data_IF_745789032793
#
_entry.id   IF_745789032793
#
_cell.length_a   1.000
_cell.length_b   1.000
_cell.length_c   1.000
_cell.angle_alpha   90.00
_cell.angle_beta   90.00
_cell.angle_gamma   90.00
#
_symmetry.space_group_name_H-M   'P 1'
#
loop_
_entity.id
_entity.type
_entity.pdbx_description
1 polymer ?
#
# COMPACT_ATOMS: atom_id res chain seq x y z
N UNK A 1 -16.50 16.66 13.57
CA UNK A 1 -15.74 17.40 14.45
C UNK A 1 -15.59 18.04 13.18
N UNK A 2 -14.90 19.67 13.91
CA UNK A 2 -14.64 20.58 13.34
C UNK A 2 -12.80 20.45 12.83
N UNK A 3 -12.72 20.59 11.37
CA UNK A 3 -11.13 20.91 11.46
C UNK A 3 -9.45 21.27 12.34
N UNK A 4 -10.41 22.63 12.49
CA UNK A 4 -9.70 23.26 13.71
C UNK A 4 -9.15 22.08 15.18
N UNK A 5 -10.37 21.37 15.57
CA UNK A 5 -9.91 20.20 16.66
C UNK A 5 -8.91 19.32 16.07
N UNK A 6 -8.92 18.68 15.10
CA UNK A 6 -8.05 18.25 14.27
C UNK A 6 -6.78 18.08 14.40
N UNK A 7 -6.34 19.94 13.96
CA UNK A 7 -5.17 20.22 14.44
C UNK A 7 -4.48 20.32 15.56
N UNK A 8 -5.29 21.22 16.28
CA UNK A 8 -5.36 20.45 17.73
C UNK A 8 -4.60 19.42 18.40
N UNK A 9 -5.34 18.45 18.10
CA UNK A 9 -5.40 16.66 18.18
C UNK A 9 -3.63 16.51 18.10
N UNK A 10 -3.88 16.56 16.76
CA UNK A 10 -2.41 16.35 16.01
C UNK A 10 -0.80 16.73 16.53
N UNK A 11 -1.23 18.12 16.60
CA UNK A 11 -0.38 18.90 17.08
C UNK A 11 -0.02 17.74 18.65
N UNK A 12 -1.04 17.98 19.49
CA UNK A 12 -0.52 17.00 20.78
C UNK A 12 -0.26 16.25 20.69
N UNK A 13 -0.44 15.15 19.61
CA UNK A 13 0.06 13.52 19.18
C UNK A 13 1.23 14.15 18.75
N UNK A 14 1.69 14.54 17.69
CA UNK A 14 2.92 15.13 17.22
C UNK A 14 4.47 15.26 18.68
N UNK A 15 3.46 16.24 19.80
CA UNK A 15 4.47 17.11 20.56
C UNK A 15 4.94 15.78 21.68
N UNK A 16 4.01 15.09 21.99
CA UNK A 16 3.56 14.19 23.03
C UNK A 16 4.50 12.52 22.65
N UNK A 17 4.40 12.45 21.41
CA UNK A 17 4.50 10.76 20.53
C UNK A 17 3.46 10.16 21.02
N UNK A 18 2.56 10.14 21.65
CA UNK A 18 1.46 9.63 22.19
C UNK A 18 0.11 9.96 21.52
N UNK A 19 -0.12 8.77 20.72
CA UNK A 19 -1.87 8.45 19.87
C UNK A 19 -2.40 8.12 21.22
N UNK A 20 -4.37 8.49 20.50
CA UNK A 20 -5.40 7.78 21.37
C UNK A 20 -5.24 6.10 21.39
N UNK A 21 -5.42 5.56 22.89
CA UNK A 21 -5.59 4.36 22.95
C UNK A 21 -6.64 3.80 22.00
N UNK A 22 -7.78 4.58 21.53
CA UNK A 22 -9.36 4.17 20.75
C UNK A 22 -8.59 4.43 19.21
N UNK A 23 -7.62 4.51 19.34
CA UNK A 23 -6.86 5.19 17.74
C UNK A 23 -6.05 3.61 17.48
N UNK A 24 -5.88 2.74 18.41
CA UNK A 24 -4.85 1.57 18.41
C UNK A 24 -5.42 0.32 18.38
N UNK A 25 -6.72 0.25 18.35
CA UNK A 25 -8.33 -0.56 18.32
C UNK A 25 -8.77 -0.78 17.01
N UNK A 26 -9.03 -1.31 16.22
CA UNK A 26 -9.68 -1.38 15.07
C UNK A 26 -10.92 -2.62 14.82
N UNK A 27 -11.88 -2.71 14.00
CA UNK A 27 -12.57 -4.03 13.93
C UNK A 27 -12.06 -4.81 12.69
N UNK A 28 -12.00 -5.94 12.85
CA UNK A 28 -11.57 -6.59 11.91
C UNK A 28 -12.45 -7.10 10.90
N UNK A 29 -12.70 -7.12 9.45
CA UNK A 29 -13.63 -7.60 8.85
C UNK A 29 -12.98 -8.50 7.86
N UNK A 30 -13.92 -9.90 7.56
CA UNK A 30 -13.99 -10.48 6.70
C UNK A 30 -14.45 -9.81 5.26
N UNK A 31 -13.68 -10.16 3.90
CA UNK A 31 -13.83 -10.32 2.66
C UNK A 31 -13.50 -11.15 1.51
N UNK A 32 -14.46 -11.74 1.26
CA UNK A 32 -14.16 -13.05 0.08
C UNK A 32 -13.55 -12.58 -1.38
N UNK A 33 -12.42 -13.67 -1.23
CA UNK A 33 -11.43 -13.44 -2.83
C UNK A 33 -12.47 -14.22 -3.57
N UNK A 34 -12.03 -14.97 -4.63
CA UNK A 34 -13.04 -15.31 -5.82
C UNK A 34 -12.82 -16.95 -5.95
N UNK A 35 -12.16 -17.19 -4.69
CA UNK A 35 -11.70 -18.94 -4.76
C UNK A 35 -12.94 -19.50 -3.52
N UNK A 36 -12.99 -21.02 -3.62
CA UNK A 36 -13.89 -21.72 -2.61
C UNK A 36 -13.73 -21.07 -0.69
N UNK A 37 -14.96 -20.63 -0.78
CA UNK A 37 -14.91 -20.07 0.79
C UNK A 37 -14.94 -20.98 1.73
N UNK A 38 -15.17 -21.60 1.68
CA UNK A 38 -14.90 -23.17 2.69
C UNK A 38 -13.78 -22.59 3.40
N UNK A 39 -12.80 -22.66 2.51
CA UNK A 39 -11.50 -22.07 2.94
C UNK A 39 -10.72 -20.75 3.46
N UNK A 40 -10.81 -21.19 5.27
CA UNK A 40 -10.20 -19.88 5.42
C UNK A 40 -9.04 -18.87 4.80
N UNK A 41 -8.16 -19.29 3.61
CA UNK A 41 -7.06 -18.56 3.13
C UNK A 41 -7.64 -17.99 2.00
N UNK A 42 -8.84 -18.10 1.58
CA UNK A 42 -9.95 -17.43 0.73
C UNK A 42 -10.80 -16.11 1.17
N UNK A 43 -10.39 -16.16 2.36
CA UNK A 43 -10.70 -14.72 2.90
C UNK A 43 -9.49 -13.82 3.33
N UNK A 44 -9.62 -12.31 3.06
CA UNK A 44 -9.14 -11.04 3.11
C UNK A 44 -9.86 -10.45 4.47
N UNK A 45 -8.52 -10.54 5.79
CA UNK A 45 -9.08 -9.73 6.71
C UNK A 45 -8.63 -8.20 6.01
N UNK A 46 -9.70 -7.44 6.09
CA UNK A 46 -9.38 -5.92 6.59
C UNK A 46 -9.65 -5.29 8.14
N UNK A 47 -8.74 -4.93 8.46
CA UNK A 47 -9.03 -3.96 9.91
C UNK A 47 -9.41 -2.56 9.38
N UNK A 48 -10.26 -2.17 10.37
CA UNK A 48 -10.96 -0.85 9.84
C UNK A 48 -10.81 0.23 11.26
N UNK A 49 -9.74 0.67 10.98
CA UNK A 49 -9.45 1.76 11.76
C UNK A 49 -9.59 3.25 12.05
N UNK A 50 -9.27 3.68 13.30
CA UNK A 50 -10.40 5.23 13.50
C UNK A 50 -10.05 6.16 11.95
N UNK A 51 -11.46 7.18 12.09
CA UNK A 51 -10.80 7.95 10.72
C UNK A 51 -9.94 9.12 11.09
N UNK A 52 -9.92 9.66 12.05
CA UNK A 52 -8.85 10.87 12.75
C UNK A 52 -7.45 9.98 12.66
N UNK A 53 -7.00 9.13 13.12
CA UNK A 53 -5.95 8.62 12.79
C UNK A 53 -5.72 8.19 11.42
N UNK A 54 -6.49 7.69 10.75
CA UNK A 54 -6.07 7.66 9.19
C UNK A 54 -6.15 8.76 8.36
N UNK A 55 -6.22 9.86 9.12
CA UNK A 55 -6.59 11.19 8.75
C UNK A 55 -4.66 11.87 8.77
N UNK A 56 -4.26 11.62 10.14
CA UNK A 56 -3.23 11.72 10.88
C UNK A 56 -1.87 11.32 10.10
N UNK A 57 -1.85 9.48 9.84
CA UNK A 57 -1.59 8.83 8.84
C UNK A 57 -1.28 9.72 7.36
N UNK A 58 -2.39 9.96 6.83
CA UNK A 58 -2.11 10.96 5.49
C UNK A 58 -1.30 12.31 5.28
N UNK A 59 -1.35 13.06 6.84
CA UNK A 59 -0.47 14.14 7.15
C UNK A 59 1.04 13.74 6.83
N UNK A 60 1.10 13.08 7.30
CA UNK A 60 2.76 12.41 7.52
C UNK A 60 3.12 11.76 6.33
N UNK A 61 2.39 10.87 5.65
CA UNK A 61 2.49 10.79 4.22
C UNK A 61 2.65 12.08 3.50
N UNK A 62 2.49 12.59 3.81
CA UNK A 62 2.38 14.30 2.50
C UNK A 62 3.43 14.79 2.81
N UNK A 63 4.01 15.16 4.43
CA UNK A 63 5.20 15.51 4.65
C UNK A 63 6.44 14.73 4.40
N UNK A 64 6.11 13.57 4.11
CA UNK A 64 7.57 12.47 4.36
C UNK A 64 7.81 12.13 2.51
N UNK A 65 6.72 12.28 1.55
CA UNK A 65 6.30 11.73 0.49
C UNK A 65 7.51 12.33 -0.58
N UNK A 66 7.37 13.52 -0.33
CA UNK A 66 8.64 13.92 -1.06
C UNK A 66 10.12 13.72 -1.36
N UNK A 67 10.54 13.42 0.13
CA UNK A 67 11.98 12.73 0.20
C UNK A 67 11.86 11.15 0.08
N UNK A 68 10.79 10.84 0.58
CA UNK A 68 10.79 8.93 0.04
C UNK A 68 10.89 8.65 -1.05
N UNK A 69 9.84 9.69 -1.91
CA UNK A 69 10.15 9.23 -3.62
C UNK A 69 11.15 9.48 -4.22
N UNK A 70 12.14 10.47 -3.34
CA UNK A 70 13.59 10.45 -4.18
C UNK A 70 14.67 9.47 -3.58
N UNK A 71 14.32 8.42 -2.83
CA UNK A 71 15.08 7.17 -2.40
C UNK A 71 15.02 6.36 -3.42
N UNK A 72 13.40 5.94 -3.67
CA UNK A 72 12.67 4.96 -4.35
C UNK A 72 13.14 4.54 -5.93
N UNK A 73 13.98 3.29 -6.11
CA UNK A 73 14.47 2.80 -7.07
C UNK A 73 13.45 3.19 -8.36
N UNK A 74 13.81 3.35 -9.50
CA UNK A 74 13.27 3.55 -10.75
C UNK A 74 12.07 2.27 -10.91
N UNK A 75 12.42 0.75 -10.78
CA UNK A 75 11.87 -0.31 -10.70
C UNK A 75 10.64 -0.41 -10.13
N UNK A 76 10.80 0.70 -8.72
CA UNK A 76 9.88 0.50 -7.85
C UNK A 76 8.60 1.38 -8.73
N UNK A 77 7.20 0.80 -9.01
CA UNK A 77 6.29 1.72 -9.73
C UNK A 77 4.89 1.12 -9.07
N UNK A 78 4.69 0.53 -7.78
CA UNK A 78 3.62 0.57 -6.71
C UNK A 78 4.33 1.86 -6.04
N UNK A 79 3.00 2.90 -5.82
CA UNK A 79 2.93 3.44 -4.88
C UNK A 79 3.22 4.83 -5.43
N UNK A 80 4.35 5.41 -6.06
CA UNK A 80 4.97 6.72 -6.48
C UNK A 80 4.50 7.25 -7.32
N UNK A 81 3.86 8.38 -7.24
CA UNK A 81 2.53 9.17 -8.45
C UNK A 81 3.71 9.31 -9.82
N UNK A 82 2.84 9.27 -10.58
CA UNK A 82 3.57 9.06 -11.98
C UNK A 82 4.30 7.74 -12.61
N UNK A 83 4.05 6.39 -11.84
CA UNK A 83 4.57 5.18 -12.31
C UNK A 83 3.36 4.32 -12.77
N UNK A 84 3.77 4.01 -13.76
CA UNK A 84 2.31 2.97 -13.69
C UNK A 84 2.53 1.41 -13.95
N UNK A 85 1.65 0.26 -13.58
CA UNK A 85 1.86 -1.06 -14.01
C UNK A 85 2.49 -0.87 -15.49
N UNK A 86 1.68 -0.21 -16.16
CA UNK A 86 1.41 -0.53 -17.92
C UNK A 86 3.02 -0.23 -18.19
N UNK A 87 3.82 0.55 -18.00
CA UNK A 87 5.45 0.80 -17.75
C UNK A 87 5.96 -0.20 -17.70
N UNK A 88 5.90 -0.82 -16.28
CA UNK A 88 6.70 -1.97 -16.27
C UNK A 88 6.71 -2.93 -16.84
N UNK A 89 4.89 -3.60 -17.35
CA UNK A 89 5.18 -4.59 -18.15
C UNK A 89 5.19 -4.15 -19.32
N UNK A 90 5.89 -2.99 -20.24
CA UNK A 90 6.37 -2.35 -21.36
C UNK A 90 7.74 -2.89 -21.42
N UNK A 91 8.14 -2.15 -20.14
CA UNK A 91 9.61 -2.67 -20.29
C UNK A 91 10.18 -3.94 -19.91
N UNK A 92 9.37 -4.83 -18.94
CA UNK A 92 9.62 -6.17 -19.11
C UNK A 92 9.53 -7.19 -20.01
N UNK A 93 8.65 -6.58 -21.17
CA UNK A 93 8.25 -6.96 -22.66
C UNK A 93 9.88 -6.48 -23.73
N UNK A 94 9.58 -5.42 -23.25
CA UNK A 94 11.19 -4.88 -24.66
C UNK A 94 12.62 -6.02 -23.90
N UNK A 95 12.79 -6.23 -22.29
CA UNK A 95 13.92 -6.66 -21.80
C UNK A 95 13.67 -8.23 -22.79
N UNK A 96 12.73 -8.87 -22.72
CA UNK A 96 12.25 -10.26 -23.07
C UNK A 96 12.73 -10.31 -24.69
N UNK A 97 12.25 -9.39 -25.19
CA UNK A 97 12.18 -9.11 -26.78
C UNK A 97 13.55 -9.02 -27.19
N UNK A 98 14.77 -8.04 -26.60
CA UNK A 98 15.86 -7.78 -26.87
C UNK A 98 16.97 -9.37 -26.48
N UNK A 99 16.46 -10.16 -25.36
CA UNK A 99 17.07 -11.13 -24.99
C UNK A 99 17.51 -12.40 -25.71
N UNK A 100 18.55 -12.56 -26.62
CA UNK A 100 18.88 -13.87 -27.14
C UNK A 100 18.31 -15.48 -27.29
N UNK A 101 18.03 -15.42 -25.81
CA UNK A 101 17.98 -16.36 -25.17
C UNK A 101 16.14 -16.83 -24.54
N UNK A 102 15.56 -16.07 -24.33
CA UNK A 102 14.75 -15.84 -23.23
C UNK A 102 14.03 -16.83 -23.65
N UNK A 103 13.67 -17.91 -23.14
CA UNK A 103 13.06 -19.03 -22.91
C UNK A 103 11.95 -18.63 -22.08
N UNK A 104 10.75 -18.18 -22.52
CA UNK A 104 9.40 -17.03 -22.27
C UNK A 104 8.36 -18.80 -21.36
N UNK A 105 8.85 -19.86 -21.59
CA UNK A 105 8.18 -20.86 -20.72
C UNK A 105 8.76 -21.56 -19.38
N UNK A 106 9.81 -20.92 -18.96
CA UNK A 106 9.60 -20.51 -17.37
C UNK A 106 8.76 -19.82 -16.63
N UNK A 107 8.66 -18.71 -17.23
CA UNK A 107 7.63 -17.63 -16.26
C UNK A 107 6.10 -17.83 -16.04
N UNK A 108 5.91 -18.87 -16.69
CA UNK A 108 4.65 -19.60 -16.64
C UNK A 108 4.10 -20.49 -15.48
N UNK A 109 5.13 -20.54 -14.77
CA UNK A 109 4.69 -21.41 -13.87
C UNK A 109 5.11 -20.97 -12.20
N UNK A 110 5.08 -19.56 -12.05
CA UNK A 110 4.71 -19.23 -10.72
C UNK A 110 3.69 -18.45 -10.14
N UNK A 111 2.64 -19.08 -11.14
CA UNK A 111 1.34 -18.74 -10.79
C UNK A 111 -0.12 -19.55 -10.40
N UNK A 112 0.82 -20.96 -10.11
CA UNK A 112 -0.45 -21.99 -9.55
C UNK A 112 0.22 -22.65 -8.07
N UNK A 113 0.33 -21.41 -7.18
CA UNK A 113 0.13 -22.47 -5.84
C UNK A 113 -0.58 -20.86 -4.32
#
# INVERSE_FOLDING_TARGET
MSAKCLVGLFNKVWAEEKVPDAWKKGILIKLPKKRDLSQCINWRGINLLSVPGKIFCRVILYRIKSSVDKTLRDEQAGFPEGRSRIDQIFILRVIIELSPDADILQIKGAHLE
#
